data_IF_401597320557
#
_entry.id   IF_401597320557
#
_cell.length_a   1.000
_cell.length_b   1.000
_cell.length_c   1.000
_cell.angle_alpha   90.00
_cell.angle_beta   90.00
_cell.angle_gamma   90.00
#
_symmetry.space_group_name_H-M   'P 1'
#
loop_
_entity.id
_entity.type
_entity.pdbx_description
1 polymer ?
#
# COMPACT_ATOMS: atom_id res chain seq x y z
N UNK A 1 42.48 10.53 37.53
CA UNK A 1 41.30 11.09 36.20
C UNK A 1 42.70 11.13 35.36
N UNK A 2 42.04 10.14 34.01
CA UNK A 2 43.11 10.39 32.86
C UNK A 2 42.26 11.10 32.14
N UNK A 3 43.25 11.98 31.19
CA UNK A 3 42.99 12.88 30.18
C UNK A 3 41.52 12.63 29.33
N UNK A 4 41.45 10.83 28.80
CA UNK A 4 39.87 10.67 28.31
C UNK A 4 39.02 10.41 28.70
N UNK A 5 38.81 10.48 30.62
CA UNK A 5 38.06 10.54 31.45
C UNK A 5 36.98 12.45 31.30
N UNK A 6 38.12 13.63 31.37
CA UNK A 6 37.71 14.51 31.08
C UNK A 6 37.07 15.37 30.33
N UNK A 7 37.33 14.75 29.06
CA UNK A 7 37.20 14.57 27.49
C UNK A 7 35.38 14.25 27.42
N UNK A 8 35.47 13.17 28.13
CA UNK A 8 33.82 12.53 27.41
C UNK A 8 32.85 13.30 28.58
N UNK A 9 33.35 13.53 29.69
CA UNK A 9 31.99 14.92 31.06
C UNK A 9 31.77 16.24 30.01
N UNK A 10 33.15 16.54 28.96
CA UNK A 10 32.57 17.93 28.39
C UNK A 10 31.61 17.29 26.82
N UNK A 11 31.47 15.96 26.78
CA UNK A 11 30.57 15.68 25.72
C UNK A 11 28.90 15.38 26.43
N UNK A 12 28.98 14.93 27.62
CA UNK A 12 27.94 14.54 28.14
C UNK A 12 26.95 15.95 28.89
N UNK A 13 27.87 16.49 28.77
CA UNK A 13 27.12 18.00 29.88
C UNK A 13 26.23 19.01 28.67
N UNK A 14 26.69 18.57 27.08
CA UNK A 14 26.04 19.94 26.07
C UNK A 14 25.19 19.36 24.82
N UNK A 15 24.66 17.55 25.29
CA UNK A 15 23.36 16.70 24.23
C UNK A 15 22.47 16.71 25.31
N UNK A 16 22.56 16.79 26.72
CA UNK A 16 21.27 16.77 27.48
C UNK A 16 20.38 18.21 27.21
N UNK A 17 20.60 18.95 27.41
CA UNK A 17 20.18 20.32 27.82
C UNK A 17 19.39 21.39 26.13
N UNK A 18 20.19 20.25 25.16
CA UNK A 18 19.71 20.95 23.72
C UNK A 18 18.31 19.96 23.55
N UNK A 19 17.86 18.71 23.76
CA UNK A 19 16.92 17.85 23.80
C UNK A 19 15.87 17.99 25.00
N UNK A 20 16.30 18.70 25.31
CA UNK A 20 14.93 19.28 26.46
C UNK A 20 14.16 20.68 26.28
N UNK A 21 15.18 21.37 25.18
CA UNK A 21 14.84 22.64 25.37
C UNK A 21 13.69 22.64 23.51
N UNK A 22 13.95 21.35 22.83
CA UNK A 22 13.72 21.25 21.65
C UNK A 22 12.22 20.36 22.18
N UNK A 23 12.16 19.67 23.25
CA UNK A 23 10.52 19.23 23.65
C UNK A 23 9.91 20.36 23.72
N UNK A 24 10.92 21.34 24.93
CA UNK A 24 9.31 22.45 25.34
C UNK A 24 9.00 23.63 24.36
N UNK A 25 9.94 24.06 23.44
CA UNK A 25 9.41 24.83 22.34
C UNK A 25 8.52 24.31 21.51
N UNK A 26 8.34 23.16 21.45
CA UNK A 26 7.80 22.48 20.52
C UNK A 26 5.60 22.48 21.20
N UNK A 27 5.83 22.70 22.60
CA UNK A 27 4.79 21.97 23.43
C UNK A 27 3.94 23.80 23.94
N UNK A 28 4.76 24.98 23.41
CA UNK A 28 4.18 26.12 23.63
C UNK A 28 3.72 26.64 22.85
N UNK A 29 3.59 26.29 21.34
CA UNK A 29 3.41 26.65 20.13
C UNK A 29 1.47 26.46 19.80
N UNK A 30 0.80 25.76 20.36
CA UNK A 30 -0.41 25.00 20.37
C UNK A 30 -1.39 25.72 21.09
N UNK A 31 -1.59 27.12 21.78
CA UNK A 31 -2.37 27.83 22.19
C UNK A 31 -3.38 28.75 20.48
N UNK A 32 -4.32 28.05 20.04
CA UNK A 32 -5.72 28.79 19.09
C UNK A 32 -5.92 27.64 18.95
N UNK A 33 -7.17 28.13 19.39
CA UNK A 33 -8.45 26.69 19.20
C UNK A 33 -8.71 26.07 17.80
N UNK A 34 -8.86 24.96 17.56
CA UNK A 34 -10.70 24.48 17.20
C UNK A 34 -9.98 23.23 17.58
N UNK A 35 -11.32 22.50 17.53
CA UNK A 35 -11.25 21.27 17.64
C UNK A 35 -10.85 19.81 16.46
N UNK A 36 -9.65 19.72 17.11
CA UNK A 36 -8.63 18.40 16.36
C UNK A 36 -9.65 17.51 16.87
N UNK A 37 -10.48 16.65 17.10
CA UNK A 37 -10.97 15.16 16.91
C UNK A 37 -9.82 14.77 17.15
N UNK A 38 -8.70 13.78 17.84
CA UNK A 38 -7.83 12.95 17.88
C UNK A 38 -8.55 11.79 17.64
N UNK A 39 -8.24 11.14 16.29
CA UNK A 39 -8.78 9.82 15.96
C UNK A 39 -7.36 8.95 16.14
N UNK A 40 -7.85 8.81 17.77
CA UNK A 40 -7.21 7.66 18.55
C UNK A 40 -7.45 6.33 17.64
N UNK A 41 -6.87 6.08 16.58
CA UNK A 41 -7.34 4.38 16.04
C UNK A 41 -6.70 3.81 17.52
N UNK A 42 -7.84 3.31 17.94
CA UNK A 42 -7.52 2.41 19.06
C UNK A 42 -6.39 1.35 18.36
N UNK A 43 -5.50 1.10 18.95
CA UNK A 43 -4.16 0.21 18.53
C UNK A 43 -4.92 -1.42 19.21
N UNK A 44 -6.22 -1.73 18.89
CA UNK A 44 -6.67 -3.50 18.79
C UNK A 44 -5.55 -3.89 18.84
N UNK A 45 -5.56 -4.96 20.12
CA UNK A 45 -4.43 -5.91 20.98
C UNK A 45 -3.87 -6.56 19.72
N UNK A 46 -3.04 -6.81 19.69
CA UNK A 46 -2.02 -7.78 18.86
C UNK A 46 -2.45 -9.45 19.17
N UNK A 47 -3.91 -9.83 18.92
CA UNK A 47 -4.54 -11.41 19.80
C UNK A 47 -5.57 -11.64 18.78
N UNK A 48 -6.66 -10.85 18.47
CA UNK A 48 -7.93 -11.33 17.85
C UNK A 48 -8.47 -11.35 16.30
N UNK A 49 -7.44 -11.59 15.76
CA UNK A 49 -7.87 -11.31 14.23
C UNK A 49 -7.18 -13.23 13.61
N UNK A 50 -8.08 -14.10 13.87
CA UNK A 50 -7.85 -15.57 13.28
C UNK A 50 -8.23 -15.53 12.54
N UNK A 51 -9.03 -14.68 11.24
CA UNK A 51 -8.67 -14.97 9.93
C UNK A 51 -8.78 -13.97 9.12
N UNK A 52 -8.34 -14.07 8.07
CA UNK A 52 -8.04 -12.91 6.79
C UNK A 52 -8.95 -12.23 6.64
N UNK A 53 -10.05 -12.45 6.52
CA UNK A 53 -11.13 -11.80 6.27
C UNK A 53 -11.74 -10.90 7.11
N UNK A 54 -11.43 -11.24 8.23
CA UNK A 54 -11.83 -10.21 9.35
C UNK A 54 -11.08 -8.88 9.59
N UNK A 55 -10.06 -8.78 8.70
CA UNK A 55 -9.34 -7.75 7.57
C UNK A 55 -9.04 -7.79 6.74
N UNK A 56 -9.61 -8.05 6.07
CA UNK A 56 -9.39 -7.84 4.47
C UNK A 56 -11.11 -7.96 4.21
N UNK A 57 -12.28 -7.21 4.42
CA UNK A 57 -13.45 -6.59 4.32
C UNK A 57 -14.00 -6.40 2.75
N UNK A 58 -12.83 -5.65 1.93
CA UNK A 58 -13.43 -5.42 0.92
C UNK A 58 -13.65 -7.15 -0.12
N UNK A 59 -12.85 -7.66 -0.31
CA UNK A 59 -12.89 -9.04 -1.00
C UNK A 59 -14.15 -9.29 -0.51
N UNK A 60 -15.00 -9.06 0.34
CA UNK A 60 -16.25 -9.63 0.68
C UNK A 60 -17.37 -8.87 0.44
N UNK A 61 -17.10 -7.82 -0.39
CA UNK A 61 -17.66 -6.55 -0.47
C UNK A 61 -18.77 -6.84 -1.68
N UNK A 62 -20.25 -7.11 -1.72
CA UNK A 62 -20.90 -6.86 -3.28
C UNK A 62 -20.54 -5.87 -3.92
N UNK A 63 -19.75 -4.72 -4.01
CA UNK A 63 -19.50 -3.80 -4.92
C UNK A 63 -18.54 -4.48 -5.50
N UNK A 64 -17.31 -4.66 -4.62
CA UNK A 64 -16.15 -5.57 -5.39
C UNK A 64 -16.60 -6.56 -6.33
N UNK A 65 -17.57 -7.18 -6.14
CA UNK A 65 -18.20 -8.79 -7.16
C UNK A 65 -19.07 -8.35 -8.10
N UNK A 66 -19.19 -6.96 -7.91
CA UNK A 66 -20.62 -6.26 -9.51
C UNK A 66 -19.27 -5.92 -10.50
N UNK A 67 -18.36 -5.35 -9.69
CA UNK A 67 -17.51 -4.58 -10.39
C UNK A 67 -16.47 -5.32 -10.68
N UNK A 68 -15.84 -6.35 -10.23
CA UNK A 68 -15.03 -7.32 -10.20
C UNK A 68 -15.85 -8.12 -12.18
N UNK A 69 -17.37 -8.60 -12.27
CA UNK A 69 -17.74 -9.06 -13.23
C UNK A 69 -17.99 -8.17 -14.30
N UNK A 70 -18.14 -6.72 -13.72
CA UNK A 70 -18.17 -5.20 -15.10
C UNK A 70 -16.60 -5.02 -15.49
N UNK A 71 -15.59 -5.61 -14.88
CA UNK A 71 -14.45 -5.32 -14.93
C UNK A 71 -13.99 -6.57 -16.58
N UNK A 72 -14.36 -7.97 -15.63
CA UNK A 72 -13.84 -9.33 -17.14
C UNK A 72 -14.73 -9.05 -18.17
N UNK A 73 -16.14 -8.28 -18.24
CA UNK A 73 -16.70 -8.00 -19.09
C UNK A 73 -16.46 -6.79 -20.06
N UNK A 74 -15.71 -5.97 -19.35
CA UNK A 74 -14.54 -4.55 -20.39
C UNK A 74 -13.70 -5.01 -20.48
N UNK A 75 -13.02 -6.08 -20.24
CA UNK A 75 -11.72 -6.53 -20.49
C UNK A 75 -11.72 -7.56 -22.39
N UNK A 76 -13.13 -8.24 -22.15
CA UNK A 76 -13.22 -8.99 -22.94
C UNK A 76 -13.84 -8.43 -24.36
N UNK A 77 -14.44 -7.44 -23.71
CA UNK A 77 -14.98 -6.60 -24.75
C UNK A 77 -14.09 -5.76 -25.64
N UNK A 78 -14.02 -6.05 -27.42
CA UNK A 78 -12.87 -5.73 -27.91
C UNK A 78 -13.27 -4.01 -28.66
N UNK A 79 -14.88 -4.17 -28.63
CA UNK A 79 -15.21 -3.02 -29.51
C UNK A 79 -14.79 -1.42 -29.28
N UNK A 80 -14.76 -0.68 -29.96
CA UNK A 80 -14.32 0.61 -29.93
C UNK A 80 -15.48 1.45 -29.41
N UNK A 81 -15.15 1.84 -27.90
CA UNK A 81 -15.85 2.98 -27.25
C UNK A 81 -15.83 4.51 -28.30
N UNK A 82 -16.84 4.93 -28.77
CA UNK A 82 -17.67 5.83 -28.96
C UNK A 82 -17.99 6.86 -28.25
N UNK A 83 -17.25 7.83 -27.51
CA UNK A 83 -17.43 8.32 -26.41
C UNK A 83 -19.04 9.77 -27.24
N UNK A 84 -20.01 9.06 -27.15
CA UNK A 84 -20.78 10.12 -27.57
C UNK A 84 -22.09 10.76 -27.05
N UNK A 85 -21.20 10.88 -25.51
CA UNK A 85 -21.98 12.42 -24.37
C UNK A 85 -21.09 13.11 -23.91
N UNK A 86 -21.73 14.23 -22.98
CA UNK A 86 -20.52 14.54 -22.22
C UNK A 86 -20.12 13.79 -21.05
N UNK A 87 -19.03 13.83 -20.96
CA UNK A 87 -18.18 13.05 -20.57
C UNK A 87 -18.38 12.57 -18.77
N UNK A 88 -18.91 13.60 -17.77
CA UNK A 88 -19.10 13.28 -16.64
C UNK A 88 -20.75 12.26 -16.56
N UNK A 89 -21.64 12.31 -17.66
CA UNK A 89 -22.59 11.43 -18.01
C UNK A 89 -21.84 10.36 -18.39
N UNK A 90 -20.98 9.75 -19.12
CA UNK A 90 -20.54 8.85 -19.65
C UNK A 90 -20.57 7.35 -18.61
N UNK A 91 -21.82 6.30 -18.81
CA UNK A 91 -21.48 5.16 -17.64
C UNK A 91 -20.32 4.77 -17.34
N UNK A 92 -18.98 4.47 -18.46
CA UNK A 92 -18.13 4.07 -18.61
C UNK A 92 -16.99 4.77 -17.74
N UNK A 93 -17.33 6.34 -17.88
CA UNK A 93 -16.36 7.08 -17.50
C UNK A 93 -16.51 6.93 -16.34
N UNK A 94 -17.65 6.50 -15.52
CA UNK A 94 -18.21 6.44 -13.88
C UNK A 94 -17.37 5.21 -13.14
N UNK A 95 -17.81 4.18 -14.65
CA UNK A 95 -17.40 2.77 -13.93
C UNK A 95 -15.91 3.04 -13.98
N UNK A 96 -14.57 3.41 -14.67
CA UNK A 96 -13.65 3.65 -14.49
C UNK A 96 -12.71 4.39 -13.35
N UNK A 97 -13.56 5.48 -13.10
CA UNK A 97 -13.57 6.11 -11.69
C UNK A 97 -13.98 5.58 -10.53
N UNK A 98 -14.68 4.63 -10.45
CA UNK A 98 -14.68 3.31 -9.80
C UNK A 98 -13.88 2.51 -9.14
N UNK A 99 -13.48 1.88 -10.50
CA UNK A 99 -12.30 0.63 -10.60
C UNK A 99 -11.28 1.55 -10.19
N UNK A 100 -10.26 2.51 -10.82
CA UNK A 100 -9.70 3.22 -9.83
C UNK A 100 -9.53 3.84 -8.81
N UNK A 101 -10.75 3.95 -7.99
CA UNK A 101 -11.11 3.70 -6.50
C UNK A 101 -10.67 3.28 -5.59
N UNK A 102 -11.24 1.54 -6.53
CA UNK A 102 -11.54 0.25 -6.03
C UNK A 102 -9.78 -0.70 -5.51
N UNK A 103 -9.29 -0.34 -6.78
CA UNK A 103 -7.96 -0.45 -6.88
C UNK A 103 -6.69 -0.02 -6.07
N UNK A 104 -7.30 1.53 -5.77
CA UNK A 104 -6.65 1.92 -4.31
C UNK A 104 -6.93 1.60 -3.13
N UNK A 105 -8.17 1.40 -3.05
CA UNK A 105 -8.55 0.37 -1.61
C UNK A 105 -7.93 -0.78 -1.37
N UNK A 106 -7.86 -1.59 -2.47
CA UNK A 106 -7.01 -2.93 -2.51
C UNK A 106 -5.39 -2.73 -2.19
N UNK A 107 -4.81 -1.66 -2.39
CA UNK A 107 -3.40 -1.17 -2.21
C UNK A 107 -3.13 -0.98 -0.94
N UNK A 108 -4.63 -0.34 -0.25
CA UNK A 108 -4.79 -0.55 1.52
C UNK A 108 -4.98 -1.66 1.66
N UNK A 109 -6.08 -2.35 1.55
CA UNK A 109 -5.56 -3.81 1.90
C UNK A 109 -4.45 -4.76 1.52
N UNK A 110 -4.12 -4.45 1.07
CA UNK A 110 -3.22 -5.76 0.77
C UNK A 110 -1.75 -5.22 1.26
N UNK A 111 -1.92 -3.42 2.15
CA UNK A 111 -0.61 -3.06 3.09
C UNK A 111 -1.20 -3.91 4.91
N UNK A 112 -2.70 -3.72 5.09
CA UNK A 112 -3.22 -4.33 6.22
C UNK A 112 -2.74 -5.58 6.05
N UNK A 113 -2.91 -6.61 5.12
CA UNK A 113 -2.76 -7.95 4.69
C UNK A 113 -1.54 -8.33 5.17
N UNK A 114 -0.26 -7.44 5.03
CA UNK A 114 0.91 -8.08 5.08
C UNK A 114 1.13 -7.56 6.33
N UNK A 115 0.73 -6.63 7.05
CA UNK A 115 0.44 -6.12 8.72
C UNK A 115 0.24 -7.59 9.61
N UNK A 116 -0.81 -8.04 9.04
CA UNK A 116 -1.78 -9.13 9.72
C UNK A 116 -0.21 -10.46 9.65
N UNK A 117 0.30 -10.62 8.18
CA UNK A 117 0.95 -11.75 8.17
C UNK A 117 1.82 -12.17 8.80
N UNK A 118 2.73 -10.29 9.27
CA UNK A 118 4.21 -9.77 9.63
C UNK A 118 4.00 -10.20 11.28
N UNK A 119 2.78 -9.80 11.82
CA UNK A 119 2.36 -10.15 12.84
C UNK A 119 2.49 -11.60 13.27
N UNK A 120 1.79 -12.25 12.48
CA UNK A 120 2.16 -13.89 13.01
C UNK A 120 3.04 -14.43 12.43
N UNK A 121 4.02 -14.03 11.92
CA UNK A 121 5.39 -14.71 10.74
C UNK A 121 6.36 -14.38 11.50
N UNK A 122 6.13 -13.61 12.86
CA UNK A 122 7.41 -12.65 13.56
C UNK A 122 7.59 -13.83 14.66
N UNK A 123 6.85 -14.94 14.77
CA UNK A 123 7.02 -15.81 15.89
C UNK A 123 8.37 -16.92 15.19
N UNK A 124 8.14 -17.13 14.15
CA UNK A 124 8.76 -17.74 13.51
C UNK A 124 10.22 -17.57 12.57
N UNK A 125 10.19 -16.25 12.43
CA UNK A 125 11.09 -15.32 11.57
C UNK A 125 11.21 -13.81 11.92
N UNK A 126 11.73 -13.39 12.87
CA UNK A 126 10.84 -12.19 13.39
C UNK A 126 12.31 -10.93 12.09
N UNK A 127 13.01 -11.69 11.89
CA UNK A 127 14.25 -10.93 10.82
C UNK A 127 13.83 -11.03 9.71
N UNK A 128 12.62 -11.42 9.17
CA UNK A 128 12.77 -11.65 7.80
C UNK A 128 12.34 -9.95 7.30
N UNK A 129 11.43 -9.10 8.27
CA UNK A 129 10.92 -8.00 8.09
C UNK A 129 11.86 -7.33 7.94
N UNK A 130 12.91 -6.81 8.48
CA UNK A 130 14.09 -5.78 8.59
C UNK A 130 14.78 -6.45 6.89
N UNK A 131 14.68 -7.75 6.58
CA UNK A 131 15.10 -7.85 5.47
C UNK A 131 14.77 -7.92 4.10
N UNK A 132 13.00 -7.82 4.50
CA UNK A 132 12.33 -7.44 2.99
C UNK A 132 11.68 -6.30 3.45
N UNK A 133 11.81 -5.06 3.17
CA UNK A 133 10.81 -3.91 3.29
C UNK A 133 9.59 -4.03 1.75
N UNK A 134 9.45 -4.88 1.08
CA UNK A 134 8.78 -4.82 -0.13
C UNK A 134 7.92 -5.75 0.56
N UNK A 135 6.40 -5.01 0.68
CA UNK A 135 5.16 -5.87 0.97
C UNK A 135 4.79 -7.47 0.04
N UNK A 136 4.95 -7.01 -1.03
CA UNK A 136 4.77 -8.19 -2.03
C UNK A 136 5.60 -9.23 -1.95
N UNK A 137 7.20 -8.96 -1.97
CA UNK A 137 8.18 -9.81 -2.05
C UNK A 137 8.10 -10.38 -0.64
N UNK A 138 8.13 -9.97 0.65
CA UNK A 138 7.55 -10.35 1.47
C UNK A 138 6.70 -11.36 1.84
N UNK A 139 5.36 -11.20 1.38
CA UNK A 139 3.97 -11.83 1.25
C UNK A 139 4.35 -13.29 0.50
N UNK A 140 5.41 -13.10 -0.42
CA UNK A 140 5.29 -14.14 -1.24
C UNK A 140 6.68 -15.24 -0.98
N UNK A 141 7.60 -14.45 -0.61
CA UNK A 141 8.70 -15.21 0.29
C UNK A 141 8.19 -15.86 1.38
N UNK A 142 7.05 -15.34 2.51
CA UNK A 142 6.50 -16.11 3.80
C UNK A 142 6.02 -17.55 3.21
N UNK A 143 5.23 -17.35 2.00
CA UNK A 143 3.92 -18.23 1.04
C UNK A 143 5.15 -19.45 1.02
N UNK A 144 6.45 -18.89 0.45
CA UNK A 144 7.26 -20.34 -0.32
C UNK A 144 7.80 -20.67 1.13
N UNK A 145 8.17 -20.25 2.00
CA UNK A 145 9.47 -20.25 3.09
C UNK A 145 8.37 -21.62 4.54
N UNK A 146 7.27 -20.95 4.39
CA UNK A 146 6.22 -22.17 5.48
C UNK A 146 7.20 -22.10 6.92
N UNK A 147 6.94 -23.31 7.28
CA UNK A 147 7.40 -23.20 8.18
C UNK A 147 9.05 -24.34 8.10
N UNK A 148 9.28 -24.48 6.99
CA UNK A 148 10.14 -25.26 6.95
C UNK A 148 11.32 -23.81 6.33
N UNK A 149 11.92 -23.07 6.92
CA UNK A 149 12.85 -22.40 6.82
C UNK A 149 14.20 -22.83 6.58
N UNK A 150 15.04 -24.29 7.50
CA UNK A 150 15.55 -24.64 7.13
C UNK A 150 16.48 -25.81 5.72
N UNK A 151 15.06 -26.11 5.34
CA UNK A 151 15.05 -26.62 4.33
C UNK A 151 15.04 -25.43 2.85
N UNK A 152 14.28 -24.85 3.02
CA UNK A 152 13.63 -24.22 1.79
C UNK A 152 14.63 -23.18 1.91
N UNK A 153 14.67 -22.18 3.11
CA UNK A 153 15.95 -21.49 3.03
C UNK A 153 17.12 -21.39 2.32
N UNK A 154 17.35 -22.39 2.21
CA UNK A 154 18.64 -22.98 1.95
C UNK A 154 18.52 -22.65 0.59
N UNK A 155 17.43 -22.68 -0.06
CA UNK A 155 17.41 -23.55 -1.43
C UNK A 155 17.17 -21.93 -2.08
N UNK A 156 18.17 -21.66 -2.98
CA UNK A 156 18.24 -20.48 -3.15
C UNK A 156 17.64 -20.31 -4.55
N UNK A 157 17.72 -21.11 -5.57
CA UNK A 157 17.02 -20.90 -7.20
C UNK A 157 15.58 -20.68 -6.45
N UNK A 158 15.03 -21.41 -5.58
CA UNK A 158 13.47 -21.18 -5.62
C UNK A 158 13.63 -19.61 -4.92
N UNK A 159 14.30 -19.15 -3.84
CA UNK A 159 13.92 -17.39 -3.49
C UNK A 159 14.76 -16.42 -4.67
N UNK A 160 15.32 -17.09 -5.70
CA UNK A 160 16.10 -15.84 -6.92
C UNK A 160 14.75 -16.05 -7.52
N UNK A 161 13.40 -16.73 -7.47
CA UNK A 161 12.60 -15.95 -8.76
C UNK A 161 11.57 -14.76 -7.86
N UNK A 162 11.76 -14.09 -6.59
CA UNK A 162 11.39 -13.53 -5.91
C UNK A 162 12.32 -12.42 -5.38
N UNK A 163 13.51 -12.60 -4.89
CA UNK A 163 14.08 -12.05 -3.90
C UNK A 163 15.78 -11.35 -4.92
N UNK A 164 16.29 -10.58 -4.73
CA UNK A 164 16.77 -10.22 -5.07
C UNK A 164 18.58 -11.45 -4.88
N UNK A 165 19.45 -11.81 -5.80
CA UNK A 165 20.46 -12.52 -5.22
C UNK A 165 21.50 -12.09 -3.98
N UNK A 166 21.16 -10.53 -4.14
CA UNK A 166 21.83 -10.53 -2.11
C UNK A 166 21.24 -10.52 -0.83
N UNK A 167 19.76 -10.24 -1.28
CA UNK A 167 18.66 -10.47 -0.30
C UNK A 167 18.41 -12.15 0.10
N UNK A 168 18.77 -12.83 -0.92
CA UNK A 168 18.35 -14.53 -0.90
C UNK A 168 19.42 -14.85 -0.09
N UNK A 169 20.97 -14.65 0.16
CA UNK A 169 22.02 -14.84 0.59
C UNK A 169 21.58 -14.30 2.29
N UNK A 170 21.03 -13.31 2.37
CA UNK A 170 21.36 -12.53 3.36
C UNK A 170 19.98 -13.68 4.47
N UNK A 171 19.26 -13.75 3.77
CA UNK A 171 17.91 -14.72 4.19
C UNK A 171 18.51 -16.14 4.45
N UNK A 172 19.27 -16.71 3.96
CA UNK A 172 19.84 -17.75 4.20
C UNK A 172 20.42 -18.00 5.24
N UNK A 173 21.32 -16.73 5.00
CA UNK A 173 22.51 -17.05 6.41
C UNK A 173 21.94 -17.02 7.90
N UNK A 174 20.90 -15.74 7.77
CA UNK A 174 19.80 -15.68 8.89
C UNK A 174 18.72 -16.41 9.18
N UNK A 175 18.81 -17.51 8.00
CA UNK A 175 17.51 -18.27 8.36
C UNK A 175 17.97 -19.67 9.06
N UNK A 176 19.42 -19.79 9.19
CA UNK A 176 20.01 -20.99 9.82
C UNK A 176 20.73 -20.15 10.80
N UNK A 177 20.36 -19.25 11.81
CA UNK A 177 20.66 -18.48 13.03
C UNK A 177 19.85 -17.80 13.54
N UNK A 178 18.30 -17.92 12.96
CA UNK A 178 17.30 -17.69 13.85
C UNK A 178 16.97 -18.61 15.16
N UNK A 179 16.59 -17.77 15.95
CA UNK A 179 15.67 -18.22 17.18
C UNK A 179 14.02 -18.36 17.19
N UNK A 180 13.51 -18.36 16.04
CA UNK A 180 12.18 -18.31 15.96
C UNK A 180 11.63 -19.46 16.72
N UNK A 181 10.70 -20.25 16.44
CA UNK A 181 9.55 -21.43 17.07
C UNK A 181 8.73 -21.42 15.98
N UNK A 182 8.64 -22.73 16.09
CA UNK A 182 7.63 -23.61 14.86
C UNK A 182 6.37 -22.54 14.99
N UNK A 183 5.44 -22.71 14.05
CA UNK A 183 4.22 -22.52 14.23
C UNK A 183 3.05 -23.19 13.88
N UNK A 184 2.17 -23.13 15.00
CA UNK A 184 1.03 -24.21 15.15
C UNK A 184 0.18 -24.37 13.68
N UNK A 185 -0.15 -25.36 13.21
CA UNK A 185 -0.45 -25.33 11.65
C UNK A 185 -2.18 -25.03 11.57
N UNK A 186 -2.69 -24.41 12.40
CA UNK A 186 -3.75 -23.63 12.27
C UNK A 186 -3.33 -22.12 12.13
N UNK A 187 -2.11 -21.34 12.29
CA UNK A 187 -1.76 -20.03 12.09
C UNK A 187 -0.73 -20.13 11.15
N UNK A 188 -0.36 -20.92 10.67
CA UNK A 188 0.50 -21.28 9.54
C UNK A 188 -1.04 -21.57 8.43
N UNK A 189 -1.79 -22.35 8.21
CA UNK A 189 -2.84 -22.36 7.03
C UNK A 189 -3.47 -20.52 7.08
N UNK A 190 -3.75 -20.59 8.32
CA UNK A 190 -4.11 -18.65 8.42
C UNK A 190 -3.06 -17.39 7.45
N UNK A 191 -1.77 -17.58 7.83
CA UNK A 191 -0.98 -17.17 7.03
C UNK A 191 -0.77 -17.46 5.42
N UNK A 192 -1.07 -18.26 5.40
CA UNK A 192 -1.64 -19.10 3.62
C UNK A 192 -2.18 -18.57 3.14
N UNK A 193 -3.59 -18.89 3.40
CA UNK A 193 -4.46 -18.09 2.69
C UNK A 193 -4.44 -16.97 2.97
N UNK A 194 -3.40 -16.20 3.94
CA UNK A 194 -3.72 -14.46 3.84
C UNK A 194 -2.75 -14.11 2.15
N UNK A 195 -1.49 -15.09 2.32
CA UNK A 195 -0.96 -14.91 1.40
C UNK A 195 -1.54 -15.00 -0.02
N UNK A 196 -2.20 -15.94 0.00
CA UNK A 196 -3.31 -16.41 -1.40
C UNK A 196 -4.25 -15.19 -2.11
N UNK A 197 -4.57 -14.94 -1.10
CA UNK A 197 -6.01 -14.23 -1.10
C UNK A 197 -4.86 -12.57 -1.47
N UNK A 198 -4.04 -12.21 -0.71
CA UNK A 198 -3.15 -11.06 -1.30
C UNK A 198 -2.46 -11.00 -2.67
N UNK A 199 -2.04 -12.08 -3.22
CA UNK A 199 -1.73 -12.34 -4.69
C UNK A 199 -3.00 -12.27 -5.61
N UNK A 200 -4.36 -13.17 -5.23
CA UNK A 200 -5.29 -12.58 -5.88
C UNK A 200 -5.67 -10.77 -6.06
N UNK A 201 -5.93 -10.12 -5.01
CA UNK A 201 -6.18 -9.30 -5.02
C UNK A 201 -4.85 -8.14 -5.40
N UNK A 202 -3.29 -8.82 -6.04
CA UNK A 202 -2.98 -7.82 -6.57
C UNK A 202 -2.56 -8.21 -7.96
N UNK A 203 -3.18 -9.40 -8.25
CA UNK A 203 -3.51 -9.62 -9.81
C UNK A 203 -4.70 -8.68 -10.25
N UNK A 204 -5.81 -8.71 -9.56
CA UNK A 204 -6.88 -8.14 -9.98
C UNK A 204 -6.78 -6.78 -10.23
N UNK A 205 -5.91 -5.84 -8.86
CA UNK A 205 -5.60 -4.48 -8.79
C UNK A 205 -4.83 -4.59 -10.43
N UNK A 206 -4.07 -5.20 -10.93
CA UNK A 206 -3.60 -5.15 -12.12
C UNK A 206 -3.99 -5.10 -13.11
N UNK A 207 -4.98 -6.17 -13.33
CA UNK A 207 -6.43 -5.71 -14.13
C UNK A 207 -7.04 -4.95 -13.94
N UNK A 208 -7.40 -4.29 -12.83
CA UNK A 208 -7.96 -2.68 -12.88
C UNK A 208 -7.27 -1.86 -13.36
N UNK A 209 -5.97 -1.29 -13.22
CA UNK A 209 -5.33 -0.35 -13.54
C UNK A 209 -5.24 -0.42 -14.88
N UNK A 210 -4.99 -1.67 -15.74
CA UNK A 210 -4.53 -1.91 -17.06
C UNK A 210 -5.96 -1.34 -17.85
N UNK A 211 -6.95 -2.26 -17.36
CA UNK A 211 -8.15 -1.54 -17.89
C UNK A 211 -8.35 0.35 -17.96
N UNK A 212 -8.11 0.46 -17.09
CA UNK A 212 -8.64 2.33 -16.45
C UNK A 212 -7.68 2.65 -17.49
N UNK A 213 -5.75 2.20 -17.55
CA UNK A 213 -5.06 3.14 -18.61
C UNK A 213 -5.56 2.99 -20.16
N UNK A 214 -6.22 1.78 -20.53
CA UNK A 214 -6.30 1.62 -21.95
C UNK A 214 -7.67 2.67 -22.07
N UNK A 215 -8.98 2.51 -21.35
CA UNK A 215 -10.11 3.63 -21.63
C UNK A 215 -9.92 5.04 -21.34
N UNK A 216 -8.70 5.33 -20.38
CA UNK A 216 -8.60 6.63 -20.03
C UNK A 216 -7.43 6.93 -21.57
N UNK A 217 -7.08 6.88 -22.20
CA UNK A 217 -6.36 7.01 -23.31
C UNK A 217 -7.58 7.22 -24.51
N UNK A 218 -8.83 6.86 -24.42
CA UNK A 218 -9.78 7.12 -25.21
C UNK A 218 -10.43 8.73 -24.31
N UNK A 219 -10.70 8.78 -23.43
CA UNK A 219 -11.08 9.31 -22.63
C UNK A 219 -10.30 11.04 -22.57
N UNK A 220 -9.42 10.98 -22.23
CA UNK A 220 -8.75 12.13 -22.16
C UNK A 220 -7.28 12.06 -22.95
N UNK A 221 -7.08 11.48 -24.57
CA UNK A 221 -5.99 11.47 -24.66
C UNK A 221 -4.88 12.43 -25.13
N UNK A 222 -5.46 14.09 -24.92
CA UNK A 222 -4.91 14.81 -24.91
C UNK A 222 -3.65 14.56 -23.03
N UNK A 223 -4.47 14.33 -22.01
CA UNK A 223 -3.84 14.77 -20.97
C UNK A 223 -2.45 13.59 -21.00
N UNK A 224 -2.99 12.47 -21.29
CA UNK A 224 -2.33 10.70 -21.73
C UNK A 224 -1.16 11.31 -22.23
N UNK A 225 -1.29 11.99 -23.69
CA UNK A 225 -0.12 12.03 -24.04
C UNK A 225 0.81 12.94 -22.93
N UNK A 226 0.57 14.21 -22.77
CA UNK A 226 1.18 14.85 -21.69
C UNK A 226 1.69 14.41 -20.42
N UNK A 227 1.17 13.44 -19.49
CA UNK A 227 1.26 13.00 -18.50
C UNK A 227 1.22 11.32 -18.38
N UNK A 228 1.26 10.75 -19.65
CA UNK A 228 0.55 9.50 -19.14
C UNK A 228 -0.77 8.64 -18.80
N UNK A 229 -0.64 7.62 -18.84
CA UNK A 229 -1.66 6.95 -18.75
C UNK A 229 -2.54 6.46 -17.56
N UNK A 230 -1.58 6.12 -16.92
CA UNK A 230 -1.48 5.92 -15.42
C UNK A 230 -1.62 7.14 -14.52
N UNK A 231 -0.84 8.04 -14.58
CA UNK A 231 -1.25 9.20 -14.05
C UNK A 231 -2.60 10.39 -14.70
N UNK A 232 -3.02 10.27 -15.47
CA UNK A 232 -4.15 10.53 -15.73
C UNK A 232 -5.27 9.97 -15.32
N UNK A 233 -4.65 9.02 -15.01
CA UNK A 233 -6.31 8.20 -14.40
C UNK A 233 -6.23 8.42 -13.22
N UNK A 234 -4.92 8.40 -11.82
CA UNK A 234 -4.71 9.24 -10.92
C UNK A 234 -5.49 10.30 -10.51
N UNK A 235 -4.83 11.32 -11.39
CA UNK A 235 -5.72 12.65 -11.70
C UNK A 235 -6.87 12.61 -11.29
N UNK A 236 -7.41 11.88 -12.13
CA UNK A 236 -9.15 11.64 -12.89
C UNK A 236 -9.84 11.35 -11.85
N UNK A 237 -9.25 10.26 -11.21
CA UNK A 237 -9.86 9.87 -10.18
C UNK A 237 -9.94 10.70 -8.55
N UNK A 238 -8.55 11.16 -8.26
CA UNK A 238 -8.73 12.26 -6.93
C UNK A 238 -9.88 13.69 -7.41
N UNK A 239 -9.86 13.84 -8.70
CA UNK A 239 -10.81 15.25 -9.48
C UNK A 239 -11.86 14.68 -9.01
N UNK A 240 -12.40 13.30 -9.48
CA UNK A 240 -13.92 12.67 -9.65
C UNK A 240 -14.71 12.17 -8.38
N UNK A 241 -13.74 11.97 -7.84
CA UNK A 241 -14.23 11.05 -6.25
C UNK A 241 -14.31 11.98 -5.07
N UNK A 242 -15.27 12.86 -5.01
CA UNK A 242 -15.39 12.99 -3.69
C UNK A 242 -14.28 14.45 -2.76
N UNK A 243 -13.54 14.59 -2.94
CA UNK A 243 -12.41 15.42 -1.91
C UNK A 243 -12.81 16.62 -3.47
N UNK A 244 -14.36 17.73 -2.92
CA UNK A 244 -14.63 18.83 -2.93
C UNK A 244 -13.40 19.90 -2.69
N UNK A 245 -12.05 19.34 -2.21
CA UNK A 245 -10.89 20.32 -2.00
C UNK A 245 -10.28 21.13 -3.00
N UNK A 246 -10.36 20.47 -4.32
CA UNK A 246 -9.99 21.45 -5.44
C UNK A 246 -11.61 21.71 -6.52
N UNK A 247 -12.58 21.62 -5.96
CA UNK A 247 -13.97 22.36 -6.48
C UNK A 247 -14.06 23.24 -5.25
N UNK A 248 -13.69 23.17 -4.19
CA UNK A 248 -13.78 24.47 -3.29
C UNK A 248 -12.99 25.70 -2.74
N UNK A 249 -11.44 25.01 -3.42
CA UNK A 249 -10.50 25.62 -3.23
C UNK A 249 -10.27 26.54 -4.55
N UNK A 250 -11.38 27.86 -4.90
CA UNK A 250 -11.51 28.68 -5.91
C UNK A 250 -10.15 28.84 -7.56
N UNK A 251 -9.86 27.39 -7.54
CA UNK A 251 -8.92 26.74 -8.99
C UNK A 251 -10.01 26.82 -10.44
N UNK A 252 -11.46 26.89 -10.39
CA UNK A 252 -12.10 26.30 -11.10
C UNK A 252 -11.71 28.37 -12.36
N UNK A 253 -11.29 29.11 -11.36
CA UNK A 253 -11.04 30.50 -12.67
C UNK A 253 -9.36 30.00 -13.11
N UNK A 254 -8.70 29.07 -12.97
CA UNK A 254 -7.38 28.73 -13.13
C UNK A 254 -7.33 27.95 -14.61
N UNK A 255 -8.43 26.77 -14.69
CA UNK A 255 -9.03 26.40 -15.60
C UNK A 255 -9.26 26.82 -16.68
N UNK A 256 -10.32 27.60 -16.58
CA UNK A 256 -10.71 28.83 -17.93
C UNK A 256 -10.08 29.23 -18.45
N UNK A 257 -8.84 30.36 -17.22
CA UNK A 257 -8.27 30.80 -17.98
C UNK A 257 -7.21 29.98 -19.22
N UNK A 258 -6.44 28.60 -18.80
CA UNK A 258 -5.55 28.07 -19.67
C UNK A 258 -6.32 27.86 -20.94
N UNK A 259 -8.01 27.26 -20.98
CA UNK A 259 -8.68 27.45 -21.95
C UNK A 259 -9.16 28.40 -23.26
N UNK A 260 -9.02 29.86 -22.66
CA UNK A 260 -8.89 31.05 -22.94
C UNK A 260 -8.32 31.10 -23.87
N UNK A 261 -6.76 30.99 -23.17
CA UNK A 261 -5.25 31.64 -23.83
C UNK A 261 -4.63 30.49 -24.99
N UNK A 262 -5.42 29.34 -25.74
CA UNK A 262 -5.00 29.11 -26.40
C UNK A 262 -5.69 28.78 -27.57
N UNK A 263 -6.45 29.64 -28.20
CA UNK A 263 -7.36 30.52 -29.13
C UNK A 263 -6.49 31.95 -29.88
#
# INVERSE_FOLDING_TARGET
MSLAEELMADFEEDDADELEQAMEVTLVGIKGGDDIEEATEAVAGKGEYNSVYDVAKMSLTDEYRELMESLKHELERKDEVHVTAPLESDPQYRLIVRLAHLAADLDGEISVIHKFVRDKYEKRFPELETLVPNPLEYLAAVKLLGNEINTKGQNKELLGQILAPATCIVVSVTASTTQGKSLEPEELNAVREACELAEKLHSDRISMYRLVELRMALIAPNLVHLLGAATTALLVCITSGGNMYFAKNDTGKGLRRVSERLK
#
